data_IF_556044441209
#
_entry.id   IF_556044441209
#
_cell.length_a   1.000
_cell.length_b   1.000
_cell.length_c   1.000
_cell.angle_alpha   90.00
_cell.angle_beta   90.00
_cell.angle_gamma   90.00
#
_symmetry.space_group_name_H-M   'P 1'
#
loop_
_entity.id
_entity.type
_entity.pdbx_description
1 polymer ?
#
# COMPACT_ATOMS: atom_id res chain seq x y z
N UNK A 1 29.85 -36.88 20.06
CA UNK A 1 30.87 -35.76 19.41
C UNK A 1 29.55 -34.51 19.25
N UNK A 2 29.07 -33.84 20.27
CA UNK A 2 27.71 -32.59 19.83
C UNK A 2 28.54 -31.28 19.14
N UNK A 3 28.58 -31.15 18.09
CA UNK A 3 28.18 -30.05 17.23
C UNK A 3 27.86 -28.86 17.83
N UNK A 4 28.15 -27.87 18.46
CA UNK A 4 27.44 -26.18 18.94
C UNK A 4 27.16 -25.36 17.90
N UNK A 5 26.20 -24.92 17.16
CA UNK A 5 25.74 -24.02 16.76
C UNK A 5 26.10 -22.74 17.01
N UNK A 6 26.94 -21.52 16.76
CA UNK A 6 27.15 -20.64 17.15
C UNK A 6 26.12 -19.91 16.13
N UNK A 7 25.47 -18.75 16.99
CA UNK A 7 24.26 -18.10 16.46
C UNK A 7 25.32 -16.69 16.63
N UNK A 8 25.72 -15.63 15.35
CA UNK A 8 26.43 -14.72 15.47
C UNK A 8 25.07 -13.70 15.79
N UNK A 9 24.94 -12.67 16.13
CA UNK A 9 24.01 -11.86 16.42
C UNK A 9 24.36 -10.27 16.02
N UNK A 10 24.07 -9.94 15.12
CA UNK A 10 24.50 -8.38 14.19
C UNK A 10 23.44 -7.67 14.77
N UNK A 11 23.48 -6.96 15.77
CA UNK A 11 23.31 -5.60 16.40
C UNK A 11 23.56 -4.49 15.44
N UNK A 12 22.69 -3.61 14.24
CA UNK A 12 22.96 -2.50 13.44
C UNK A 12 22.82 -1.27 14.73
N UNK A 13 23.97 -0.90 14.81
CA UNK A 13 24.00 0.77 15.27
C UNK A 13 23.25 1.26 14.68
N UNK A 14 22.28 2.37 15.20
CA UNK A 14 22.11 3.36 14.89
C UNK A 14 23.19 4.53 14.83
N UNK A 15 23.89 5.08 14.09
CA UNK A 15 24.65 6.50 13.88
C UNK A 15 23.53 8.02 14.27
N UNK A 16 23.64 8.47 15.21
CA UNK A 16 23.43 9.75 15.44
C UNK A 16 24.17 10.68 14.84
N UNK A 17 22.94 11.41 14.04
CA UNK A 17 23.61 12.59 13.25
C UNK A 17 23.10 14.01 13.60
N UNK A 18 24.17 14.94 14.51
CA UNK A 18 23.87 16.48 14.76
C UNK A 18 23.00 17.23 13.93
N UNK A 19 22.31 18.51 13.92
CA UNK A 19 21.92 19.07 12.90
C UNK A 19 22.85 20.99 13.62
N UNK A 20 23.99 20.35 12.25
CA UNK A 20 24.36 21.55 12.23
C UNK A 20 24.50 22.41 10.50
N UNK A 21 23.10 23.00 10.13
CA UNK A 21 23.32 23.70 8.99
C UNK A 21 22.75 25.06 8.93
N UNK A 22 23.49 26.33 8.48
CA UNK A 22 23.25 27.38 9.05
C UNK A 22 22.07 27.98 7.67
N UNK A 23 21.16 28.83 7.70
CA UNK A 23 20.13 29.06 6.21
C UNK A 23 20.48 29.83 5.70
N UNK A 24 20.63 29.08 4.58
CA UNK A 24 20.57 30.03 3.46
C UNK A 24 19.60 31.17 2.96
N UNK A 25 19.64 32.48 2.36
CA UNK A 25 18.81 33.58 2.21
C UNK A 25 17.89 33.16 0.81
N UNK A 26 16.53 33.63 1.07
CA UNK A 26 15.84 32.82 -0.09
C UNK A 26 14.65 34.34 -0.27
N UNK A 27 15.32 34.63 -1.45
CA UNK A 27 14.53 35.67 -2.05
C UNK A 27 14.49 35.21 -4.18
N UNK A 28 13.76 34.71 -4.34
CA UNK A 28 12.85 34.29 -5.33
C UNK A 28 11.49 33.76 -5.33
N UNK A 29 10.47 33.92 -5.04
CA UNK A 29 9.25 33.46 -5.38
C UNK A 29 9.05 33.21 -6.63
N UNK A 30 9.70 31.74 -7.27
CA UNK A 30 8.63 31.19 -8.19
C UNK A 30 7.88 30.28 -8.09
N UNK A 31 6.75 30.57 -8.38
CA UNK A 31 5.28 29.14 -7.86
C UNK A 31 5.34 28.13 -8.35
N UNK A 32 6.44 27.48 -7.52
CA UNK A 32 6.01 25.63 -8.06
C UNK A 32 4.86 25.35 -7.95
N UNK A 33 3.87 24.84 -8.52
CA UNK A 33 2.80 24.28 -8.60
C UNK A 33 2.46 23.65 -7.21
N UNK A 34 1.84 23.80 -6.08
CA UNK A 34 1.46 23.33 -4.97
C UNK A 34 1.40 22.11 -4.84
N UNK A 35 2.97 21.23 -4.37
CA UNK A 35 2.68 19.78 -4.24
C UNK A 35 1.34 19.50 -2.88
N UNK A 36 0.60 19.09 -3.25
CA UNK A 36 -0.74 19.06 -2.84
C UNK A 36 -0.02 18.28 -1.21
N UNK A 37 -0.06 18.81 -0.02
CA UNK A 37 0.18 18.76 1.15
C UNK A 37 -1.01 18.13 1.73
N UNK A 38 -1.34 16.37 1.48
CA UNK A 38 -2.13 15.65 1.98
C UNK A 38 -2.47 15.59 3.56
N UNK A 39 -3.79 16.37 4.30
CA UNK A 39 -4.10 15.56 5.80
C UNK A 39 -4.54 14.60 5.82
N UNK A 40 -3.66 13.35 6.67
CA UNK A 40 -4.09 12.40 6.88
C UNK A 40 -5.49 11.81 7.21
N UNK A 41 -6.09 13.03 7.65
CA UNK A 41 -7.60 13.00 8.05
C UNK A 41 -8.75 13.61 6.87
N UNK A 42 -8.28 13.99 5.66
CA UNK A 42 -9.70 14.20 4.71
C UNK A 42 -9.17 13.16 3.82
N UNK A 43 -9.21 12.35 3.75
CA UNK A 43 -9.49 10.75 3.27
C UNK A 43 -10.47 10.07 3.13
N UNK A 44 -11.94 10.56 2.66
CA UNK A 44 -12.96 11.13 2.91
C UNK A 44 -13.64 10.09 1.87
N UNK A 45 -12.47 9.22 1.41
CA UNK A 45 -13.42 8.71 0.06
C UNK A 45 -13.41 7.15 0.53
N UNK A 46 -14.58 6.33 0.43
CA UNK A 46 -15.36 4.98 0.57
C UNK A 46 -15.20 4.90 -0.97
N UNK A 47 -14.04 5.18 -1.71
CA UNK A 47 -13.74 5.37 -2.92
C UNK A 47 -13.11 3.62 -3.37
N UNK A 48 -13.45 2.63 -4.09
CA UNK A 48 -12.64 1.49 -4.66
C UNK A 48 -11.45 1.88 -4.87
N UNK A 49 -10.09 0.95 -3.39
CA UNK A 49 -8.42 1.36 -3.99
C UNK A 49 -8.37 1.17 -5.18
N UNK A 50 -8.77 0.28 -6.08
CA UNK A 50 -8.01 -0.01 -7.33
C UNK A 50 -8.34 1.50 -8.15
N UNK A 51 -8.94 2.49 -8.00
CA UNK A 51 -8.76 3.95 -8.77
C UNK A 51 -7.67 4.59 -8.20
N UNK A 52 -6.63 4.18 -6.83
CA UNK A 52 -5.20 4.52 -6.78
C UNK A 52 -3.88 3.49 -7.21
N UNK A 53 -4.50 2.75 -8.28
CA UNK A 53 -3.68 1.91 -9.02
C UNK A 53 -3.46 1.97 -10.48
N UNK A 54 -2.06 2.63 -10.65
CA UNK A 54 -1.75 3.20 -12.31
C UNK A 54 -1.67 1.77 -13.05
N UNK A 55 -2.71 2.24 -14.20
CA UNK A 55 -2.32 1.77 -15.46
C UNK A 55 -1.35 1.79 -16.51
N UNK A 56 -0.09 0.79 -16.15
CA UNK A 56 0.67 1.44 -17.34
C UNK A 56 0.61 1.10 -18.42
N UNK A 57 -0.54 0.20 -19.01
CA UNK A 57 -0.70 -0.22 -19.96
C UNK A 57 -1.32 1.16 -21.18
N UNK A 58 -1.72 2.21 -20.15
CA UNK A 58 -2.26 3.23 -21.16
C UNK A 58 -1.78 4.28 -20.59
N UNK A 59 -0.70 4.51 -20.72
CA UNK A 59 0.26 5.59 -20.00
C UNK A 59 1.35 5.67 -21.51
N UNK A 60 1.22 7.05 -21.61
CA UNK A 60 2.09 7.41 -23.29
C UNK A 60 3.40 6.81 -23.18
N UNK A 61 3.79 6.77 -24.37
CA UNK A 61 5.61 5.74 -24.17
C UNK A 61 6.73 7.20 -23.29
N UNK A 62 6.45 7.97 -24.04
CA UNK A 62 7.04 9.43 -23.25
C UNK A 62 6.97 9.33 -21.80
N UNK A 63 5.55 9.82 -21.35
CA UNK A 63 5.51 9.67 -19.83
C UNK A 63 6.24 8.45 -18.88
N UNK A 64 5.80 7.10 -19.74
CA UNK A 64 6.59 6.37 -19.09
C UNK A 64 8.00 5.74 -18.89
N UNK A 65 8.27 6.31 -19.66
CA UNK A 65 10.36 6.15 -20.01
C UNK A 65 10.39 7.46 -19.14
N UNK A 66 9.69 8.70 -18.61
CA UNK A 66 10.36 9.47 -17.61
C UNK A 66 9.80 9.01 -16.85
N UNK A 67 9.13 8.42 -16.37
CA UNK A 67 8.39 7.17 -14.71
C UNK A 67 9.51 6.20 -14.51
N UNK A 68 10.05 5.78 -15.38
CA UNK A 68 11.00 4.97 -15.40
C UNK A 68 12.87 5.51 -15.10
N UNK A 69 12.83 6.53 -15.52
CA UNK A 69 14.14 7.34 -15.46
C UNK A 69 14.26 8.07 -13.84
N UNK A 70 13.31 8.73 -13.59
CA UNK A 70 13.35 9.38 -12.57
C UNK A 70 13.02 7.91 -11.20
N UNK A 71 12.54 7.26 -11.23
CA UNK A 71 12.41 6.28 -10.55
C UNK A 71 14.51 5.30 -10.19
N UNK A 72 15.27 6.02 -10.95
CA UNK A 72 16.42 5.27 -10.82
C UNK A 72 17.08 6.38 -9.60
N UNK A 73 17.70 5.78 -9.22
CA UNK A 73 18.61 6.11 -7.77
C UNK A 73 20.03 6.64 -8.19
N UNK A 74 20.06 6.42 -9.04
CA UNK A 74 22.11 5.51 -9.26
C UNK A 74 22.16 6.96 -11.10
N UNK A 75 22.51 7.84 -10.58
CA UNK A 75 22.50 8.65 -12.35
C UNK A 75 23.44 7.71 -13.45
N UNK A 76 24.65 6.86 -12.51
CA UNK A 76 25.36 6.17 -13.75
C UNK A 76 24.81 5.24 -14.66
N UNK A 77 23.50 4.96 -14.57
CA UNK A 77 22.97 3.40 -14.98
C UNK A 77 21.54 4.31 -15.99
N UNK A 78 21.39 5.43 -15.55
CA UNK A 78 20.30 6.23 -16.41
C UNK A 78 20.92 6.26 -17.93
N UNK A 79 21.96 6.55 -18.05
CA UNK A 79 22.07 6.56 -19.96
C UNK A 79 21.82 5.60 -20.42
N UNK A 80 22.52 4.07 -20.13
CA UNK A 80 22.47 2.72 -20.63
C UNK A 80 21.18 2.32 -20.17
N UNK A 81 20.21 2.66 -19.25
CA UNK A 81 18.70 2.77 -18.86
C UNK A 81 17.61 3.29 -20.61
N UNK A 82 18.35 5.07 -20.34
CA UNK A 82 17.50 5.56 -21.50
C UNK A 82 18.13 4.96 -22.79
N UNK A 83 19.39 4.59 -23.65
CA UNK A 83 19.32 4.00 -24.84
C UNK A 83 18.73 2.66 -24.58
N UNK A 84 18.63 1.83 -23.94
CA UNK A 84 17.35 0.60 -23.60
C UNK A 84 16.41 0.63 -24.05
N UNK A 85 15.40 2.01 -23.56
CA UNK A 85 14.42 2.05 -23.08
C UNK A 85 13.73 2.79 -24.99
N UNK A 86 15.06 3.34 -25.83
CA UNK A 86 14.62 3.38 -26.68
C UNK A 86 14.28 2.73 -27.98
N UNK A 87 14.55 1.73 -27.79
CA UNK A 87 14.06 0.29 -28.33
C UNK A 87 12.69 0.17 -28.05
N UNK A 88 11.62 -0.03 -28.97
CA UNK A 88 10.21 -0.25 -29.02
C UNK A 88 10.16 -1.31 -28.63
N UNK A 89 10.63 -2.48 -28.85
CA UNK A 89 10.48 -3.80 -28.27
C UNK A 89 10.63 -3.90 -27.03
N UNK A 90 11.55 -3.45 -26.35
CA UNK A 90 12.11 -3.35 -25.12
C UNK A 90 11.06 -2.20 -24.24
N UNK A 91 10.84 -1.45 -24.48
CA UNK A 91 9.90 -0.59 -23.63
C UNK A 91 8.70 -1.39 -23.79
N UNK A 92 8.05 -1.87 -24.36
CA UNK A 92 6.74 -2.80 -24.86
C UNK A 92 6.75 -3.83 -23.79
N UNK A 93 8.04 -4.62 -23.52
CA UNK A 93 8.32 -5.62 -22.56
C UNK A 93 8.56 -5.21 -21.22
N UNK A 94 9.15 -4.15 -20.97
CA UNK A 94 8.86 -3.37 -19.35
C UNK A 94 8.11 -2.42 -19.19
N UNK A 95 7.64 -2.49 -20.16
CA UNK A 95 5.68 -1.74 -19.57
C UNK A 95 4.21 -3.30 -19.25
N UNK A 96 5.07 -4.59 -19.52
CA UNK A 96 3.94 -5.25 -19.78
C UNK A 96 4.40 -6.07 -18.28
N UNK A 97 5.57 -6.26 -18.26
CA UNK A 97 6.32 -6.59 -16.82
C UNK A 97 6.04 -5.39 -15.83
N UNK A 98 6.18 -4.45 -15.93
CA UNK A 98 6.12 -3.24 -15.15
C UNK A 98 4.06 -2.93 -14.24
N UNK A 99 3.74 -3.41 -15.27
CA UNK A 99 1.87 -3.93 -14.68
C UNK A 99 1.83 -5.02 -14.86
N UNK A 100 2.19 -6.01 -14.77
CA UNK A 100 2.10 -7.76 -13.83
C UNK A 100 2.87 -7.24 -12.65
N UNK A 101 4.24 -6.97 -12.54
CA UNK A 101 4.58 -6.57 -10.83
C UNK A 101 3.78 -5.66 -10.23
N UNK A 102 2.99 -4.79 -11.01
CA UNK A 102 2.41 -3.76 -10.17
C UNK A 102 1.33 -4.77 -9.58
N UNK A 103 0.78 -5.20 -10.41
CA UNK A 103 -0.88 -6.23 -10.50
C UNK A 103 -0.32 -7.31 -8.95
N UNK A 104 0.76 -7.44 -9.05
CA UNK A 104 1.03 -8.56 -8.44
C UNK A 104 0.96 -8.09 -6.74
N UNK A 105 2.17 -7.10 -6.86
CA UNK A 105 1.72 -6.03 -5.60
C UNK A 105 0.64 -5.56 -5.11
N UNK A 106 -0.38 -4.92 -5.92
CA UNK A 106 -1.08 -4.89 -5.14
C UNK A 106 -2.25 -6.27 -4.86
N UNK A 107 -2.37 -7.28 -5.16
CA UNK A 107 -3.01 -8.77 -4.74
C UNK A 107 -2.06 -9.10 -3.82
N UNK A 108 -0.71 -9.23 -3.13
CA UNK A 108 -0.34 -8.87 -2.20
C UNK A 108 -0.68 -7.91 -1.02
N UNK A 109 -0.66 -6.91 -1.64
CA UNK A 109 -1.27 -6.15 -0.60
C UNK A 109 -2.72 -6.51 0.17
N UNK A 110 -3.56 -6.53 -0.73
CA UNK A 110 -5.02 -6.90 -0.29
C UNK A 110 -5.16 -8.38 0.15
N UNK A 111 -3.77 -9.25 -0.08
CA UNK A 111 -4.19 -10.43 0.80
C UNK A 111 -3.46 -10.20 2.21
N UNK A 112 -2.39 -9.19 2.49
CA UNK A 112 -2.28 -9.17 3.99
C UNK A 112 -3.41 -8.10 4.56
N UNK A 113 -3.68 -7.59 3.80
CA UNK A 113 -5.39 -6.79 4.81
C UNK A 113 -6.71 -8.04 4.85
N UNK A 114 -6.88 -8.96 3.92
CA UNK A 114 -7.87 -10.01 4.33
C UNK A 114 -7.36 -10.88 5.43
N UNK A 115 -5.89 -10.91 5.66
CA UNK A 115 -5.62 -11.93 6.52
C UNK A 115 -5.45 -11.29 7.33
N UNK A 116 -5.14 -9.94 7.85
CA UNK A 116 -5.48 -8.87 8.93
C UNK A 116 -6.69 -8.90 9.71
N UNK A 117 -7.74 -8.83 8.96
CA UNK A 117 -9.35 -9.02 9.11
C UNK A 117 -9.75 -10.27 9.19
N UNK A 118 -9.26 -11.81 8.30
CA UNK A 118 -9.61 -12.61 9.27
C UNK A 118 -9.11 -13.29 10.58
N UNK A 119 -7.53 -12.22 10.74
CA UNK A 119 -6.95 -12.63 12.53
C UNK A 119 -7.54 -11.84 12.93
N UNK A 120 -8.46 -10.58 13.10
CA UNK A 120 -8.80 -9.94 13.99
C UNK A 120 -10.00 -10.71 14.23
N UNK A 121 -10.95 -11.32 13.51
CA UNK A 121 -12.14 -11.54 14.06
C UNK A 121 -11.76 -13.22 14.78
N UNK A 122 -10.53 -13.93 13.95
CA UNK A 122 -10.13 -15.06 14.69
C UNK A 122 -9.73 -14.88 16.41
N UNK A 123 -9.19 -13.74 16.94
CA UNK A 123 -8.25 -13.52 18.10
C UNK A 123 -9.00 -12.70 18.75
N UNK A 124 -9.55 -11.53 18.43
CA UNK A 124 -10.50 -10.44 19.06
C UNK A 124 -12.21 -10.64 18.89
N UNK A 125 -12.65 -11.83 17.98
CA UNK A 125 -13.82 -11.74 17.80
C UNK A 125 -15.18 -10.94 17.37
N UNK A 126 -13.71 -9.78 16.51
CA UNK A 126 -14.58 -9.02 15.60
C UNK A 126 -14.95 -9.38 14.30
N UNK A 127 -16.08 -9.66 14.10
CA UNK A 127 -16.50 -10.05 12.88
C UNK A 127 -17.76 -8.89 12.58
N UNK A 128 -18.61 -9.24 11.28
CA UNK A 128 -19.45 -8.10 10.94
C UNK A 128 -20.32 -7.98 12.25
N UNK A 129 -20.59 -6.84 12.83
CA UNK A 129 -21.42 -6.03 13.83
C UNK A 129 -22.43 -4.95 12.94
N UNK A 130 -23.68 -4.42 13.61
CA UNK A 130 -24.43 -3.67 13.18
C UNK A 130 -25.12 -2.84 14.28
N UNK A 131 -25.30 -1.55 14.56
CA UNK A 131 -26.35 -1.04 15.33
C UNK A 131 -27.23 -0.13 14.22
N UNK A 132 -28.24 0.46 15.04
CA UNK A 132 -29.60 0.85 14.63
C UNK A 132 -28.66 2.05 14.26
N UNK A 133 -29.54 2.75 12.84
CA UNK A 133 -28.92 3.86 12.06
C UNK A 133 -29.28 4.93 13.14
N UNK A 134 -30.27 5.13 14.01
CA UNK A 134 -30.45 5.98 15.43
C UNK A 134 -29.39 6.34 16.11
N UNK A 135 -29.09 4.86 16.66
CA UNK A 135 -27.84 5.19 17.21
C UNK A 135 -26.68 5.15 17.22
N UNK A 136 -26.61 4.96 15.25
CA UNK A 136 -24.67 5.23 14.97
C UNK A 136 -25.00 7.26 14.82
N UNK A 137 -26.09 7.34 14.34
CA UNK A 137 -26.57 9.27 13.91
C UNK A 137 -25.81 9.12 15.47
N UNK A 138 -27.09 9.72 16.42
CA UNK A 138 -26.91 9.72 17.95
C UNK A 138 -25.20 9.82 18.89
N UNK A 139 -24.54 9.12 18.23
CA UNK A 139 -23.67 9.43 18.51
C UNK A 139 -22.51 9.12 17.94
N UNK A 140 -22.41 9.60 16.21
CA UNK A 140 -21.67 9.82 15.87
C UNK A 140 -20.79 8.93 15.01
N UNK A 141 -21.32 7.60 15.23
CA UNK A 141 -20.26 6.64 14.83
C UNK A 141 -20.92 5.87 13.30
N UNK A 142 -19.78 4.71 13.15
CA UNK A 142 -20.15 4.03 12.06
C UNK A 142 -21.50 3.15 12.38
N UNK A 143 -22.67 2.87 11.55
CA UNK A 143 -23.77 1.91 11.66
C UNK A 143 -22.92 0.63 11.61
N UNK A 144 -22.18 0.26 11.08
CA UNK A 144 -21.76 -1.85 10.81
C UNK A 144 -20.14 -0.76 11.23
N UNK A 145 -19.63 -2.57 11.85
CA UNK A 145 -17.93 -2.63 11.66
C UNK A 145 -17.50 -4.03 11.45
N UNK A 146 -16.36 -4.33 11.20
CA UNK A 146 -15.97 -5.64 10.82
C UNK A 146 -16.01 -5.66 9.16
N UNK A 147 -15.87 -7.52 9.17
CA UNK A 147 -15.84 -8.06 7.98
C UNK A 147 -16.52 -9.82 8.17
N UNK A 148 -17.23 -9.86 7.14
CA UNK A 148 -18.05 -10.97 6.85
C UNK A 148 -16.76 -12.47 6.85
N UNK A 149 -16.83 -13.12 7.83
CA UNK A 149 -16.26 -14.43 7.92
C UNK A 149 -16.15 -15.08 6.68
N UNK A 150 -17.44 -15.50 5.91
CA UNK A 150 -17.40 -15.66 4.79
C UNK A 150 -16.61 -15.04 3.22
N UNK A 151 -17.38 -13.84 3.31
CA UNK A 151 -16.59 -12.97 2.23
C UNK A 151 -14.90 -12.61 2.39
N UNK A 152 -14.49 -12.77 3.97
CA UNK A 152 -12.78 -12.53 4.24
C UNK A 152 -12.25 -13.90 4.19
N UNK A 153 -13.09 -15.18 3.96
CA UNK A 153 -12.59 -16.73 3.57
C UNK A 153 -12.45 -16.67 1.99
N UNK A 154 -13.51 -16.14 1.36
CA UNK A 154 -13.82 -15.75 -0.19
C UNK A 154 -12.36 -15.42 -0.95
N UNK A 155 -12.02 -14.47 -0.28
CA UNK A 155 -11.17 -13.26 -0.41
C UNK A 155 -9.67 -13.91 -0.20
N UNK A 156 -9.29 -14.72 0.54
CA UNK A 156 -8.30 -14.83 0.76
C UNK A 156 -7.84 -16.26 0.11
N UNK A 157 -8.86 -16.97 -0.18
CA UNK A 157 -9.11 -18.69 -1.27
C UNK A 157 -8.57 -17.24 -2.41
N UNK A 158 -9.57 -16.06 -3.28
CA UNK A 158 -8.83 -15.96 -4.28
C UNK A 158 -7.44 -15.65 -4.47
N UNK A 159 -6.97 -14.83 -3.60
CA UNK A 159 -5.53 -13.96 -3.60
C UNK A 159 -4.83 -15.16 -3.65
N UNK A 160 -5.34 -16.36 -2.99
CA UNK A 160 -4.18 -17.78 -2.48
C UNK A 160 -3.90 -18.56 -3.70
N UNK A 161 -4.70 -18.32 -4.79
CA UNK A 161 -4.56 -18.69 -6.30
C UNK A 161 -4.35 -18.01 -7.27
N UNK A 162 -4.35 -16.51 -7.14
CA UNK A 162 -4.30 -15.52 -7.88
C UNK A 162 -2.51 -15.67 -8.25
N UNK A 163 -2.44 -14.69 -6.65
CA UNK A 163 -0.49 -14.67 -6.75
C UNK A 163 0.42 -15.50 -6.93
N UNK A 164 -0.16 -16.67 -7.36
CA UNK A 164 0.98 -17.78 -7.92
C UNK A 164 0.84 -17.94 -9.46
N UNK A 165 -0.75 -17.67 -10.52
CA UNK A 165 -0.73 -17.33 -11.53
C UNK A 165 0.01 -16.27 -12.35
N UNK A 166 0.02 -14.82 -11.40
CA UNK A 166 0.79 -13.59 -11.88
C UNK A 166 2.17 -13.96 -11.50
N UNK A 167 2.69 -14.56 -10.63
CA UNK A 167 4.02 -14.88 -10.27
C UNK A 167 4.78 -15.86 -11.71
N UNK A 168 3.78 -16.90 -11.77
CA UNK A 168 4.52 -17.93 -12.70
C UNK A 168 4.36 -16.89 -14.28
N UNK A 169 3.54 -16.07 -14.32
CA UNK A 169 3.28 -15.22 -15.72
C UNK A 169 4.39 -13.56 -16.00
N UNK A 170 5.13 -13.92 -14.62
CA UNK A 170 6.25 -12.64 -14.67
C UNK A 170 6.93 -13.40 -14.73
N UNK A 171 7.50 -14.83 -14.44
CA UNK A 171 8.35 -15.99 -14.70
C UNK A 171 8.75 -16.04 -15.92
N UNK A 172 7.20 -15.95 -16.49
CA UNK A 172 7.45 -16.52 -18.39
C UNK A 172 7.45 -15.52 -19.08
N UNK A 173 7.23 -14.20 -18.82
CA UNK A 173 7.66 -12.95 -19.57
C UNK A 173 9.23 -13.13 -19.01
N UNK A 174 9.66 -12.83 -17.95
CA UNK A 174 11.58 -12.73 -17.84
C UNK A 174 11.96 -13.99 -18.25
N UNK A 175 11.85 -15.02 -19.34
CA UNK A 175 11.65 -15.92 -20.08
C UNK A 175 12.14 -15.54 -21.40
N UNK A 176 11.60 -14.73 -21.97
CA UNK A 176 11.52 -13.85 -23.24
C UNK A 176 12.29 -12.88 -23.78
N UNK A 177 13.32 -12.62 -22.55
CA UNK A 177 14.35 -11.78 -22.45
C UNK A 177 15.04 -11.44 -23.67
N UNK A 178 15.30 -10.73 -24.16
CA UNK A 178 16.95 -10.48 -25.29
C UNK A 178 17.64 -10.86 -24.33
N UNK A 179 18.67 -11.56 -24.59
CA UNK A 179 20.07 -11.50 -24.14
C UNK A 179 20.79 -10.77 -23.53
N UNK A 180 20.69 -9.52 -23.98
CA UNK A 180 21.61 -8.32 -23.64
C UNK A 180 21.18 -7.49 -22.65
N UNK A 181 20.01 -7.95 -21.87
CA UNK A 181 19.39 -6.88 -21.25
C UNK A 181 19.38 -7.33 -19.78
N UNK A 182 20.43 -6.61 -18.76
CA UNK A 182 20.56 -6.67 -17.25
C UNK A 182 18.85 -6.42 -16.84
N UNK A 183 18.62 -7.77 -16.77
CA UNK A 183 17.14 -7.76 -15.96
C UNK A 183 17.11 -7.74 -14.07
N UNK A 184 18.55 -7.60 -13.74
CA UNK A 184 18.71 -7.20 -12.28
C UNK A 184 18.24 -5.32 -12.36
N UNK A 185 18.84 -4.80 -12.95
CA UNK A 185 18.40 -3.50 -13.33
C UNK A 185 17.10 -3.04 -13.41
N UNK A 186 16.54 -3.66 -14.78
CA UNK A 186 14.88 -3.32 -14.80
C UNK A 186 14.39 -3.86 -13.79
N UNK A 187 14.59 -5.14 -12.94
CA UNK A 187 13.75 -5.42 -11.97
C UNK A 187 13.77 -4.09 -11.15
N UNK A 188 14.80 -4.15 -10.16
CA UNK A 188 15.34 -3.09 -9.21
C UNK A 188 14.44 -1.80 -10.33
N UNK A 189 14.51 -1.12 -11.15
CA UNK A 189 13.69 0.18 -11.46
C UNK A 189 12.14 0.07 -11.12
N UNK A 190 11.61 -1.19 -11.31
CA UNK A 190 10.12 -1.60 -11.93
C UNK A 190 10.08 -1.57 -10.60
N UNK A 191 10.66 -2.22 -9.52
CA UNK A 191 10.14 -2.25 -8.52
C UNK A 191 9.98 -0.66 -7.73
N UNK A 192 11.41 0.21 -7.91
CA UNK A 192 11.39 1.29 -7.05
C UNK A 192 9.97 2.33 -7.31
N UNK A 193 9.71 1.48 -9.18
CA UNK A 193 8.88 3.11 -9.63
C UNK A 193 7.29 2.59 -8.98
N UNK A 194 6.97 1.57 -9.02
CA UNK A 194 5.81 0.46 -8.43
C UNK A 194 5.67 0.90 -6.76
N UNK A 195 7.06 0.64 -5.85
CA UNK A 195 6.63 1.30 -4.59
C UNK A 195 6.33 2.88 -4.36
N UNK A 196 6.73 3.63 -5.36
CA UNK A 196 6.80 5.01 -5.20
C UNK A 196 5.37 5.35 -5.87
N UNK A 197 5.08 4.54 -6.78
CA UNK A 197 3.43 5.05 -6.68
C UNK A 197 2.46 4.31 -5.80
N UNK A 198 2.91 3.20 -5.81
CA UNK A 198 1.77 2.61 -4.80
C UNK A 198 1.82 3.13 -2.95
N UNK A 199 2.64 4.05 -2.90
CA UNK A 199 2.96 4.61 -1.60
C UNK A 199 1.31 4.94 -1.01
N UNK A 200 0.42 5.55 -1.75
CA UNK A 200 -0.64 6.32 -1.24
C UNK A 200 -1.77 5.15 -0.87
N UNK A 201 -1.39 3.96 -1.66
CA UNK A 201 -2.27 2.63 -1.64
C UNK A 201 -2.06 2.27 -0.70
N UNK A 202 -0.46 2.12 -0.19
CA UNK A 202 -0.39 1.27 1.10
C UNK A 202 -0.88 2.29 2.03
N UNK A 203 -0.73 3.35 2.56
CA UNK A 203 -0.80 4.09 3.42
C UNK A 203 -3.23 4.35 4.05
N UNK A 204 -3.54 4.19 2.27
CA UNK A 204 -4.94 4.25 2.48
C UNK A 204 -5.07 2.23 2.68
N UNK A 205 -5.04 1.34 2.40
CA UNK A 205 -4.92 0.29 2.56
C UNK A 205 -4.66 0.08 4.57
N UNK A 206 -3.66 0.32 4.99
CA UNK A 206 -3.35 0.45 6.30
C UNK A 206 -4.40 0.93 7.16
N UNK A 207 -4.87 2.01 6.67
CA UNK A 207 -5.57 2.93 7.39
C UNK A 207 -6.88 2.30 7.82
N UNK A 208 -7.59 1.48 6.43
CA UNK A 208 -8.28 0.71 6.47
C UNK A 208 -8.42 -0.61 6.78
N UNK A 209 -6.75 -1.03 7.48
CA UNK A 209 -7.07 -1.92 8.24
C UNK A 209 -6.91 -2.09 9.76
N UNK A 210 -7.04 -0.68 10.10
CA UNK A 210 -7.27 -0.04 11.55
C UNK A 210 -8.49 0.07 12.09
N UNK A 211 -9.38 0.75 10.93
CA UNK A 211 -11.00 1.05 10.96
C UNK A 211 -11.64 0.58 11.98
N UNK A 212 -12.02 -1.60 11.30
CA UNK A 212 -12.56 -2.14 11.94
C UNK A 212 -12.75 -2.29 13.20
N UNK A 213 -11.14 -2.13 13.83
CA UNK A 213 -11.35 -2.51 15.32
C UNK A 213 -11.33 -1.31 16.19
N UNK A 214 -11.06 -0.14 15.43
CA UNK A 214 -11.83 1.67 15.89
C UNK A 214 -13.21 1.34 15.90
N UNK A 215 -13.58 1.36 15.16
CA UNK A 215 -15.47 1.00 15.11
C UNK A 215 -15.98 0.01 15.79
N UNK A 216 -15.13 -0.95 16.28
CA UNK A 216 -15.89 -2.12 17.14
C UNK A 216 -15.44 -1.85 18.70
N UNK A 217 -14.39 -1.32 19.38
CA UNK A 217 -14.37 -0.51 20.07
C UNK A 217 -14.95 0.61 20.75
N UNK A 218 -15.56 1.45 19.36
CA UNK A 218 -16.40 2.26 19.75
C UNK A 218 -18.35 2.08 19.97
N UNK A 219 -18.17 0.87 19.07
CA UNK A 219 -19.65 0.12 19.49
C UNK A 219 -19.64 -0.65 21.08
N UNK A 220 -18.08 -1.19 21.33
CA UNK A 220 -18.19 -1.71 22.87
C UNK A 220 -18.65 -0.60 23.54
N UNK A 221 -18.22 0.35 23.24
CA UNK A 221 -18.36 1.21 24.62
C UNK A 221 -19.48 1.99 24.81
N UNK A 222 -20.23 2.64 23.31
CA UNK A 222 -21.30 3.25 23.13
C UNK A 222 -22.91 1.78 24.02
N UNK A 223 -22.24 1.14 23.62
CA UNK A 223 -23.27 -0.72 24.04
C UNK A 223 -23.13 -0.52 25.78
N UNK A 224 -21.76 -0.17 26.07
CA UNK A 224 -22.06 -0.23 27.52
C UNK A 224 -22.07 1.05 28.55
N UNK A 225 -21.66 2.27 27.75
CA UNK A 225 -22.95 3.30 27.97
C UNK A 225 -24.39 3.21 27.84
N UNK A 226 -24.95 2.86 27.35
CA UNK A 226 -26.67 2.62 27.43
C UNK A 226 -26.63 1.40 28.57
N UNK A 227 -25.81 0.17 28.43
CA UNK A 227 -26.22 -0.44 29.74
C UNK A 227 -26.67 0.04 30.55
N UNK A 228 -25.62 0.92 31.09
CA UNK A 228 -25.76 1.92 32.18
C UNK A 228 -26.91 2.70 32.65
N UNK A 229 -27.60 2.47 32.02
CA UNK A 229 -29.13 3.58 31.70
C UNK A 229 -29.20 4.99 32.06
N UNK A 230 -27.60 5.54 31.30
CA UNK A 230 -28.17 7.01 31.85
C UNK A 230 -29.38 8.19 31.56
N UNK A 231 -29.04 9.26 32.60
CA UNK A 231 -30.06 9.59 32.56
C UNK A 231 -30.26 10.94 31.62
N UNK A 232 -31.51 11.25 31.30
CA UNK A 232 -31.78 11.82 30.25
C UNK A 232 -30.85 13.37 30.32
N UNK A 233 -30.57 13.84 31.19
CA UNK A 233 -29.39 15.04 31.63
C UNK A 233 -28.23 14.41 31.59
N UNK A 234 -27.94 13.34 31.24
CA UNK A 234 -26.88 13.00 30.72
C UNK A 234 -26.16 12.30 29.28
N UNK A 235 -27.15 12.21 28.46
CA UNK A 235 -27.31 12.15 27.31
C UNK A 235 -28.01 13.26 26.51
N UNK A 236 -28.04 14.78 27.22
CA UNK A 236 -28.62 15.59 26.53
C UNK A 236 -27.45 16.98 26.48
N UNK A 237 -26.64 17.12 25.40
CA UNK A 237 -26.27 18.35 24.91
C UNK A 237 -27.15 18.99 23.65
#
# INVERSE_FOLDING_TARGET
>A
MKKKQVYVNNQLQLAAIEPNAQLPNLSATQHLPMKKIYNPLDLSTSSDPTLLLPNYLTISDSKFKEMLLTSTSNNMNTDTLSELLNQKEILVFIRQLTHLVNKLNYSQLQHEQWSYYYNLGMTEGIWTGRVSKKMAEANSMCYSYGRSKVLTKQRLKKYKQQCPQIQETINQHTKQIPHDIDMTLVTNVINNLIHKDQHQLRLELDRRKTMPRLDAEEHKLVDQFYTLKPRQTEVSM
#
